data_IF_040651759264
#
_entry.id   IF_040651759264
#
_cell.length_a   1.000
_cell.length_b   1.000
_cell.length_c   1.000
_cell.angle_alpha   90.00
_cell.angle_beta   90.00
_cell.angle_gamma   90.00
#
_symmetry.space_group_name_H-M   'P 1'
#
loop_
_entity.id
_entity.type
_entity.pdbx_description
1 polymer ?
#
# COMPACT_ATOMS: atom_id res chain seq x y z
N UNK A 1 -19.52 -9.70 10.91
CA UNK A 1 -19.12 -9.54 9.34
C UNK A 1 -17.64 -9.67 9.67
N UNK A 2 -16.46 -10.68 9.91
CA UNK A 2 -15.57 -10.79 9.73
C UNK A 2 -14.54 -9.92 8.69
N UNK A 3 -14.60 -8.56 8.98
CA UNK A 3 -13.42 -7.99 7.91
C UNK A 3 -12.51 -8.04 7.26
N UNK A 4 -12.40 -8.70 6.03
CA UNK A 4 -11.28 -9.22 5.37
C UNK A 4 -10.05 -8.45 5.53
N UNK A 5 -8.85 -8.67 6.13
CA UNK A 5 -7.83 -7.68 6.15
C UNK A 5 -7.26 -7.79 5.17
N UNK A 6 -7.68 -6.60 4.25
CA UNK A 6 -7.10 -6.70 2.85
C UNK A 6 -5.85 -5.39 2.72
N UNK A 7 -4.63 -5.98 2.42
CA UNK A 7 -3.14 -5.61 2.34
C UNK A 7 -3.17 -4.88 1.05
N UNK A 8 -3.16 -3.91 0.94
CA UNK A 8 -2.87 -2.69 -0.50
C UNK A 8 -1.07 -2.57 -0.22
N UNK A 9 -0.60 -2.97 -1.51
CA UNK A 9 0.66 -2.11 -1.96
C UNK A 9 0.28 -0.74 -2.60
N UNK A 10 0.30 0.80 -2.29
CA UNK A 10 0.23 1.78 -3.16
C UNK A 10 1.91 2.03 -3.95
N UNK A 11 1.73 2.17 -4.86
CA UNK A 11 2.98 2.24 -5.95
C UNK A 11 2.63 3.91 -6.60
N UNK A 12 3.35 4.51 -6.23
CA UNK A 12 3.95 5.68 -7.26
C UNK A 12 5.44 6.47 -6.58
N UNK A 13 5.63 7.65 -7.58
CA UNK A 13 7.41 8.06 -7.50
C UNK A 13 6.78 9.14 -6.74
N UNK A 14 5.58 9.82 -6.59
CA UNK A 14 5.78 11.11 -5.54
C UNK A 14 5.15 10.48 -4.51
N UNK A 15 5.81 10.82 -3.07
CA UNK A 15 5.84 10.68 -1.87
C UNK A 15 4.69 11.49 -1.19
N UNK A 16 4.12 12.92 -1.49
CA UNK A 16 3.04 13.52 -1.43
C UNK A 16 1.78 12.79 -1.68
N UNK A 17 1.53 12.22 -2.96
CA UNK A 17 0.71 11.36 -3.34
C UNK A 17 0.51 9.74 -2.63
N UNK A 18 1.89 9.27 -2.36
CA UNK A 18 2.03 7.99 -1.66
C UNK A 18 0.89 8.18 -0.25
N UNK A 19 1.66 9.15 0.21
CA UNK A 19 1.04 9.69 1.81
C UNK A 19 -0.43 10.07 2.13
N UNK A 20 -1.25 10.72 0.74
CA UNK A 20 -2.70 10.81 0.59
C UNK A 20 -3.46 9.83 0.33
N UNK A 21 -2.89 8.82 -0.46
CA UNK A 21 -3.36 7.35 -0.69
C UNK A 21 -3.46 6.69 0.26
N UNK A 22 -2.12 6.28 1.37
CA UNK A 22 -1.97 6.21 2.76
C UNK A 22 -3.69 6.48 3.56
N UNK A 23 -3.16 7.77 3.53
CA UNK A 23 -4.25 7.95 4.56
C UNK A 23 -5.78 7.89 4.41
N UNK A 24 -6.07 7.51 3.33
CA UNK A 24 -7.58 7.70 2.69
C UNK A 24 -8.04 6.30 2.93
N UNK A 25 -7.23 5.14 2.10
CA UNK A 25 -7.17 3.76 2.42
C UNK A 25 -7.55 3.25 3.90
N UNK A 26 -6.59 3.81 4.88
CA UNK A 26 -6.25 3.39 6.10
C UNK A 26 -7.64 4.03 6.92
N UNK A 27 -7.85 4.82 6.39
CA UNK A 27 -9.63 5.49 6.98
C UNK A 27 -10.20 4.38 6.58
N UNK A 28 -10.36 3.95 5.51
CA UNK A 28 -11.43 3.05 4.98
C UNK A 28 -10.76 1.44 6.24
N UNK A 29 -10.20 1.09 6.65
CA UNK A 29 -9.89 0.24 7.14
C UNK A 29 -8.47 -1.13 6.60
N UNK A 30 -8.33 -0.45 5.50
CA UNK A 30 -7.14 -1.11 4.33
C UNK A 30 -5.67 -1.35 5.46
N UNK A 31 -4.97 -2.51 5.17
CA UNK A 31 -3.64 -2.24 5.56
C UNK A 31 -2.82 -1.55 4.35
N UNK A 32 -1.92 -0.79 4.36
CA UNK A 32 -1.33 -0.03 3.40
C UNK A 32 0.18 0.08 3.31
N UNK A 33 1.01 -0.84 2.59
CA UNK A 33 2.15 -0.15 2.27
C UNK A 33 2.73 0.48 1.15
N UNK A 34 3.30 1.26 0.84
CA UNK A 34 4.04 2.26 0.02
C UNK A 34 5.07 1.76 -0.77
N UNK A 35 5.53 2.03 -1.93
CA UNK A 35 6.52 2.01 -2.81
C UNK A 35 6.51 2.85 -3.40
N UNK A 36 8.03 3.57 -3.42
CA UNK A 36 8.44 5.29 -4.22
C UNK A 36 8.74 4.29 -5.58
N UNK A 37 8.62 3.21 -5.98
CA UNK A 37 9.15 3.08 -7.12
C UNK A 37 8.67 1.52 -7.56
N UNK A 38 9.01 0.92 -8.92
CA UNK A 38 9.15 -0.08 -9.47
C UNK A 38 9.68 -1.15 -8.64
N UNK A 39 10.97 -1.11 -8.66
CA UNK A 39 12.03 -1.25 -7.78
C UNK A 39 11.56 -1.82 -6.96
N UNK A 40 11.41 -0.83 -5.48
CA UNK A 40 10.67 -1.37 -4.36
C UNK A 40 9.21 -2.14 -3.86
N UNK A 41 8.66 -1.59 -4.81
CA UNK A 41 7.39 -2.53 -5.33
C UNK A 41 7.41 -3.98 -5.31
N UNK A 42 8.59 -4.31 -6.53
CA UNK A 42 8.86 -5.66 -6.81
C UNK A 42 9.72 -6.64 -5.54
N UNK A 43 10.07 -5.79 -5.11
CA UNK A 43 11.22 -6.60 -3.48
C UNK A 43 10.25 -6.48 -2.34
N UNK A 44 9.10 -6.08 -2.36
CA UNK A 44 7.81 -5.78 -1.44
C UNK A 44 6.90 -7.15 -1.54
N UNK A 45 6.66 -7.49 -3.08
CA UNK A 45 5.66 -7.88 -3.95
C UNK A 45 6.44 -9.63 -3.38
N UNK A 46 8.00 -9.21 -3.69
CA UNK A 46 8.59 -10.91 -3.38
C UNK A 46 8.39 -11.83 -1.68
N UNK A 47 8.53 -10.34 -0.78
CA UNK A 47 7.96 -10.73 0.25
C UNK A 47 6.65 -11.14 1.06
N UNK A 48 6.10 -10.65 -0.10
CA UNK A 48 4.19 -11.24 0.41
C UNK A 48 3.80 -10.98 -0.26
N UNK A 49 2.59 -11.11 -0.38
CA UNK A 49 1.32 -11.48 -0.82
C UNK A 49 0.70 -9.99 -0.71
N UNK A 50 0.03 -9.00 -1.37
CA UNK A 50 -0.76 -7.91 -0.65
C UNK A 50 -2.27 -8.45 -1.65
#
# INVERSE_FOLDING_TARGET
MTHDNIDILVVDDDISHCTILQALLCGWGYNVALANSGRQALEQVRERVF
#
